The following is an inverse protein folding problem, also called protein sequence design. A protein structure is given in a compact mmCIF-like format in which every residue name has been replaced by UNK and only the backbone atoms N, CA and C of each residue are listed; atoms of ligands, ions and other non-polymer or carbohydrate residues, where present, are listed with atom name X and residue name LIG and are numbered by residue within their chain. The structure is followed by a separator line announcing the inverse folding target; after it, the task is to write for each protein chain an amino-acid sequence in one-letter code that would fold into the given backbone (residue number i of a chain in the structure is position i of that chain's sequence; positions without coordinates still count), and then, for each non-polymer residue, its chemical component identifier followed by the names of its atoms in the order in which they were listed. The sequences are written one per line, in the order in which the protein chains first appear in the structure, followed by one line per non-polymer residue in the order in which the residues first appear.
data_IF_337787205751
#
_entry.id   IF_337787205751
#
_cell.length_a   1.000
_cell.length_b   1.000
_cell.length_c   1.000
_cell.angle_alpha   90.00
_cell.angle_beta   90.00
_cell.angle_gamma   90.00
#
_symmetry.space_group_name_H-M   'P 1'
#
loop_
_entity.id
_entity.type
_entity.pdbx_description
1 polymer ?
#
# COMPACT_ATOMS: atom_id res chain seq x y z
N UNK A 1 7.59 -26.88 6.06
CA UNK A 1 7.19 -26.30 7.50
C UNK A 1 8.32 -25.26 7.54
N UNK A 2 9.59 -25.07 8.08
CA UNK A 2 10.56 -24.46 7.78
C UNK A 2 10.95 -22.91 7.68
N UNK A 3 10.29 -23.14 5.96
CA UNK A 3 10.73 -22.19 4.98
C UNK A 3 9.69 -20.38 5.59
N UNK A 4 8.52 -20.86 5.47
CA UNK A 4 7.82 -20.01 6.40
C UNK A 4 8.13 -19.39 8.13
N UNK A 5 8.52 -20.30 8.85
CA UNK A 5 9.18 -19.82 10.02
C UNK A 5 10.22 -18.89 10.23
N UNK A 6 11.19 -19.16 8.90
CA UNK A 6 12.05 -17.86 8.60
C UNK A 6 11.68 -16.28 8.10
N UNK A 7 10.99 -16.68 7.12
CA UNK A 7 10.57 -15.12 6.62
C UNK A 7 9.44 -14.49 7.88
N UNK A 8 8.54 -14.86 8.41
CA UNK A 8 8.33 -14.61 9.48
C UNK A 8 9.15 -14.12 10.98
N UNK A 9 10.11 -14.54 10.92
CA UNK A 9 10.84 -14.26 11.59
C UNK A 9 12.13 -13.25 11.26
N UNK A 10 12.48 -12.98 10.14
CA UNK A 10 13.10 -11.68 9.84
C UNK A 10 11.83 -10.34 9.70
N UNK A 11 10.91 -10.51 9.38
CA UNK A 11 9.78 -9.38 9.66
C UNK A 11 9.62 -8.98 11.04
N UNK A 12 9.03 -9.76 11.99
CA UNK A 12 9.60 -9.85 13.17
C UNK A 12 10.69 -9.10 13.92
N UNK A 13 12.13 -9.78 13.43
CA UNK A 13 13.03 -8.96 14.14
C UNK A 13 13.45 -7.57 13.33
N UNK A 14 13.17 -7.41 12.17
CA UNK A 14 13.44 -5.95 11.56
C UNK A 14 12.25 -4.99 12.85
N UNK A 15 11.00 -5.33 12.87
CA UNK A 15 9.87 -4.69 13.58
C UNK A 15 10.70 -4.63 14.91
N UNK A 16 10.92 -5.10 15.38
CA UNK A 16 11.82 -5.32 16.55
C UNK A 16 12.58 -4.55 17.22
N UNK A 17 13.70 -4.47 15.74
CA UNK A 17 14.83 -3.28 15.95
C UNK A 17 14.46 -1.80 15.91
N UNK A 18 13.27 -1.69 14.60
CA UNK A 18 12.58 -0.49 14.47
C UNK A 18 12.08 -0.11 15.41
N UNK A 19 11.16 -1.23 16.63
CA UNK A 19 10.75 -0.47 17.68
C UNK A 19 11.99 -0.32 18.71
N UNK A 20 12.74 -0.77 18.83
CA UNK A 20 13.93 -0.68 19.63
C UNK A 20 14.93 0.85 19.54
N UNK A 21 14.38 1.30 17.97
CA UNK A 21 15.78 2.08 17.71
C UNK A 21 14.90 3.38 17.93
N UNK A 22 13.45 3.01 18.01
CA UNK A 22 13.21 4.66 18.22
C UNK A 22 13.14 5.36 16.61
N UNK A 23 13.94 4.60 15.48
CA UNK A 23 13.69 5.33 14.34
C UNK A 23 12.36 5.86 13.56
N UNK A 24 11.57 4.44 13.59
CA UNK A 24 9.91 4.34 13.40
C UNK A 24 9.62 6.19 13.81
N UNK A 25 9.65 6.44 15.42
CA UNK A 25 9.06 7.99 15.55
C UNK A 25 9.87 8.87 14.92
N UNK A 26 11.11 8.66 15.40
CA UNK A 26 12.02 9.83 14.81
C UNK A 26 11.51 10.19 13.48
N UNK A 27 11.37 9.03 12.63
CA UNK A 27 10.84 9.48 11.19
C UNK A 27 9.59 10.29 11.35
N UNK A 28 8.62 9.64 11.93
CA UNK A 28 7.18 9.84 12.09
C UNK A 28 7.36 11.73 12.35
N UNK A 29 8.10 11.93 13.16
CA UNK A 29 7.80 13.55 13.34
C UNK A 29 8.51 14.35 12.53
N UNK A 30 9.86 13.99 12.33
CA UNK A 30 10.28 14.59 11.37
C UNK A 30 9.62 14.62 9.55
N UNK A 31 9.13 13.74 9.08
CA UNK A 31 7.97 13.43 8.26
C UNK A 31 7.45 14.17 8.43
N UNK A 32 6.59 14.49 9.75
CA UNK A 32 5.35 14.78 10.04
C UNK A 32 5.80 16.95 9.67
N UNK A 33 6.86 17.26 10.56
CA UNK A 33 6.67 18.44 10.67
C UNK A 33 7.50 19.11 9.52
N UNK A 34 8.06 17.87 8.31
CA UNK A 34 8.33 18.49 6.89
C UNK A 34 7.37 18.33 6.25
N UNK A 35 6.36 17.85 6.06
CA UNK A 35 4.78 18.03 5.38
C UNK A 35 4.38 18.94 6.03
N UNK A 36 4.45 19.27 7.16
CA UNK A 36 3.81 20.62 7.57
C UNK A 36 4.46 22.10 6.96
N UNK A 37 5.60 21.98 7.12
CA UNK A 37 6.75 23.42 6.37
C UNK A 37 6.44 23.41 5.31
N UNK A 38 5.97 21.93 4.68
CA UNK A 38 6.00 22.18 2.98
C UNK A 38 4.26 22.54 2.32
N UNK A 39 3.20 22.51 3.87
CA UNK A 39 1.87 22.80 3.52
C UNK A 39 1.26 21.78 2.86
N UNK A 40 2.22 20.55 2.90
CA UNK A 40 1.77 19.15 2.04
C UNK A 40 0.90 18.65 3.57
N UNK A 41 -0.41 18.97 3.77
CA UNK A 41 -1.28 18.59 5.00
C UNK A 41 -2.61 17.98 4.05
N UNK A 42 -3.55 17.67 4.54
CA UNK A 42 -4.86 17.34 4.45
C UNK A 42 -5.07 16.28 3.01
N UNK A 43 -5.53 16.17 2.10
CA UNK A 43 -6.32 14.81 1.05
C UNK A 43 -5.05 14.34 -0.37
N UNK A 44 -3.97 15.56 -0.64
CA UNK A 44 -2.68 14.96 -1.44
C UNK A 44 -1.91 14.79 -0.89
N UNK A 45 -1.57 14.53 0.57
CA UNK A 45 -0.59 13.93 1.28
C UNK A 45 -1.00 12.00 1.71
N UNK A 46 -2.61 11.83 1.45
CA UNK A 46 -2.86 10.76 1.54
C UNK A 46 -2.96 10.08 -0.14
N UNK A 47 -3.20 10.76 -0.57
CA UNK A 47 -2.94 10.43 -2.46
C UNK A 47 -1.63 10.42 -2.52
N UNK A 48 -0.38 10.98 -2.28
CA UNK A 48 1.01 10.76 -2.02
C UNK A 48 1.15 9.62 -1.90
N UNK A 49 0.91 8.75 -0.47
CA UNK A 49 0.62 8.12 0.20
C UNK A 49 0.75 6.40 -0.73
N UNK A 50 -1.14 6.77 -1.35
CA UNK A 50 -1.36 5.83 -1.98
C UNK A 50 -0.21 5.63 -3.06
N UNK A 51 0.20 6.53 -3.76
CA UNK A 51 1.17 6.52 -5.21
C UNK A 51 2.68 5.77 -4.66
N UNK A 52 2.89 5.81 -3.11
CA UNK A 52 4.01 5.70 -2.69
C UNK A 52 3.66 3.74 -2.38
N UNK A 53 2.95 3.69 -1.81
CA UNK A 53 2.23 2.15 -1.94
C UNK A 53 2.23 1.31 -2.90
N UNK A 54 1.67 2.14 -4.04
CA UNK A 54 1.64 1.73 -5.39
C UNK A 54 3.37 0.92 -5.72
N UNK A 55 4.35 2.17 -5.63
CA UNK A 55 5.61 1.49 -5.85
C UNK A 55 5.88 0.33 -5.11
N UNK A 56 6.17 0.79 -3.92
CA UNK A 56 6.18 -0.69 -2.78
C UNK A 56 5.41 -2.01 -3.32
N UNK A 57 4.24 -1.72 -3.59
CA UNK A 57 3.35 -3.13 -3.75
C UNK A 57 3.85 -4.14 -5.03
N UNK A 58 4.94 -2.94 -6.39
CA UNK A 58 5.31 -3.61 -7.18
C UNK A 58 6.19 -5.08 -6.61
N UNK A 59 6.77 -4.33 -5.99
CA UNK A 59 8.12 -4.83 -4.94
C UNK A 59 8.13 -6.08 -4.08
N UNK A 60 6.57 -5.81 -3.29
CA UNK A 60 6.52 -6.68 -2.02
C UNK A 60 4.63 -6.88 -2.59
N UNK A 61 5.05 -8.57 -2.80
CA UNK A 61 3.68 -9.30 -3.11
C UNK A 61 2.68 -9.32 -2.39
N UNK A 62 3.96 -9.59 -0.89
CA UNK A 62 2.55 -9.82 0.19
C UNK A 62 2.30 -8.54 1.06
N UNK A 63 1.09 -8.35 0.71
CA UNK A 63 0.33 -7.15 1.10
C UNK A 63 0.43 -7.13 2.98
N UNK A 64 0.19 -8.17 3.47
CA UNK A 64 0.64 -8.29 5.13
C UNK A 64 2.08 -8.42 5.52
N UNK A 65 2.24 -9.02 4.84
CA UNK A 65 4.49 -7.93 4.90
C UNK A 65 4.75 -6.62 4.57
N UNK A 66 4.47 -6.54 3.68
CA UNK A 66 4.42 -4.92 2.81
C UNK A 66 3.88 -4.08 4.44
N UNK A 67 2.19 -4.20 4.67
CA UNK A 67 1.42 -3.08 5.37
C UNK A 67 2.48 -3.22 7.21
N UNK A 68 3.15 -4.75 7.46
CA UNK A 68 4.01 -4.78 8.63
C UNK A 68 5.54 -3.57 8.58
N UNK A 69 5.79 -3.25 6.94
CA UNK A 69 6.84 -2.78 7.32
C UNK A 69 6.50 -1.06 6.85
N UNK A 70 5.51 -0.72 6.59
CA UNK A 70 4.95 0.49 6.32
C UNK A 70 4.00 1.16 7.57
N UNK A 71 3.29 0.18 8.17
CA UNK A 71 2.38 0.56 9.62
C UNK A 71 3.15 1.39 10.59
N UNK A 72 4.48 0.99 10.92
CA UNK A 72 5.40 1.21 12.03
C UNK A 72 5.64 2.90 12.06
N UNK A 73 5.48 3.12 10.46
CA UNK A 73 6.12 4.44 9.82
C UNK A 73 5.17 5.19 9.48
N UNK A 74 4.34 5.05 8.78
CA UNK A 74 3.19 5.87 8.69
C UNK A 74 2.15 5.81 9.19
N UNK A 75 1.89 4.92 10.14
CA UNK A 75 0.58 4.96 10.88
C UNK A 75 1.13 6.21 12.32
N UNK A 76 2.22 6.53 12.87
CA UNK A 76 2.08 7.64 13.63
C UNK A 76 2.34 8.82 13.37
N UNK A 77 3.30 9.05 11.89
CA UNK A 77 3.02 10.13 11.04
C UNK A 77 1.92 10.59 10.58
N UNK A 78 0.87 10.23 10.07
CA UNK A 78 -0.19 10.48 9.87
C UNK A 78 -1.51 10.77 11.03
N UNK A 79 -0.79 10.06 12.08
CA UNK A 79 -1.52 10.41 13.50
C UNK A 79 -0.88 11.61 13.97
N UNK A 80 0.18 11.85 13.66
CA UNK A 80 0.82 13.77 14.00
C UNK A 80 -0.13 14.69 13.35
N UNK A 81 -0.20 14.30 11.82
CA UNK A 81 -1.33 15.13 10.84
C UNK A 81 -2.62 15.12 11.31
N UNK A 82 -2.78 13.98 12.20
CA UNK A 82 -4.48 14.41 12.57
C UNK A 82 -5.81 13.25 11.85
N UNK A 83 -5.19 12.43 11.24
CA UNK A 83 -5.76 11.21 10.78
C UNK A 83 -6.02 10.04 11.51
N UNK A 84 -6.65 9.29 11.23
CA UNK A 84 -7.58 8.10 11.58
C UNK A 84 -6.45 6.93 11.25
N UNK A 85 -5.86 6.01 12.03
CA UNK A 85 -5.54 4.78 11.49
C UNK A 85 -6.06 3.90 10.86
N UNK A 86 -7.57 4.05 10.57
CA UNK A 86 -8.17 3.03 9.72
C UNK A 86 -8.10 3.84 8.80
N UNK A 87 -8.54 5.17 8.11
CA UNK A 87 -8.57 5.84 6.87
C UNK A 87 -6.88 5.45 6.07
N UNK A 88 -6.07 5.67 7.27
CA UNK A 88 -5.15 5.29 6.62
C UNK A 88 -4.61 3.95 6.33
N UNK A 89 -5.15 3.08 6.48
CA UNK A 89 -5.02 1.69 6.32
C UNK A 89 -6.22 1.28 4.81
N UNK A 90 -6.95 1.84 5.29
CA UNK A 90 -8.04 1.86 4.02
C UNK A 90 -6.89 2.48 2.64
N UNK A 91 -6.20 3.24 2.69
CA UNK A 91 -5.79 4.30 1.49
C UNK A 91 -4.49 3.43 1.13
N UNK A 92 -3.87 2.86 1.97
CA UNK A 92 -2.89 1.30 1.73
C UNK A 92 -3.58 0.38 1.13
N UNK A 93 -4.95 -0.32 1.48
CA UNK A 93 -5.60 -1.46 0.72
C UNK A 93 -6.01 -0.74 -0.66
N UNK A 94 -6.39 0.18 -0.86
CA UNK A 94 -6.53 0.54 -1.85
C UNK A 94 -4.97 0.73 -2.73
N UNK A 95 -4.07 0.79 -2.35
CA UNK A 95 -2.79 1.05 -3.64
C UNK A 95 -2.67 -0.83 -3.79
N UNK A 96 -2.51 -1.25 -2.67
CA UNK A 96 -2.46 -2.82 -2.60
C UNK A 96 -3.06 -3.30 -3.47
N UNK A 97 -4.16 -3.54 -3.20
CA UNK A 97 -5.47 -4.22 -4.09
C UNK A 97 -5.45 -3.96 -5.79
N UNK A 98 -5.05 -2.51 -6.29
CA UNK A 98 -4.90 -2.07 -7.30
C UNK A 98 -3.87 -2.95 -8.23
N UNK A 99 -2.37 -2.98 -7.93
CA UNK A 99 -1.29 -3.38 -8.11
C UNK A 99 -1.33 -4.72 -8.23
N UNK A 100 -1.84 -5.68 -7.26
CA UNK A 100 -1.58 -7.05 -7.50
C UNK A 100 -1.63 -7.80 -8.27
N UNK A 101 -2.46 -7.21 -9.66
CA UNK A 101 -2.84 -7.99 -10.79
C UNK A 101 -2.15 -7.99 -11.97
N UNK A 102 -0.82 -6.97 -11.79
CA UNK A 102 0.10 -6.33 -12.58
C UNK A 102 1.76 -6.70 -11.93
N UNK A 103 1.36 -7.10 -10.62
CA UNK A 103 2.86 -7.23 -10.03
C UNK A 103 3.18 -8.39 -10.19
N UNK A 104 4.82 -8.63 -10.87
CA UNK A 104 5.67 -10.00 -11.59
C UNK A 104 5.75 -10.99 -10.49
N UNK A 105 5.72 -10.67 -9.38
CA UNK A 105 6.26 -11.90 -7.84
C UNK A 105 4.47 -12.09 -7.75
N UNK A 106 3.62 -12.25 -8.42
CA UNK A 106 2.45 -13.29 -8.12
C UNK A 106 2.56 -14.16 -8.59
N UNK A 107 2.47 -15.30 -7.44
CA UNK A 107 2.77 -16.44 -8.16
C UNK A 107 1.67 -17.03 -9.11
N UNK A 108 0.48 -16.50 -9.11
CA UNK A 108 -0.58 -16.51 -9.79
C UNK A 108 -0.12 -16.42 -11.40
N UNK A 109 0.37 -15.17 -11.75
CA UNK A 109 1.19 -14.99 -13.19
C UNK A 109 1.40 -16.05 -13.51
N UNK A 110 2.50 -16.93 -13.18
CA UNK A 110 3.02 -18.30 -13.66
C UNK A 110 1.62 -19.32 -14.21
N UNK A 111 0.78 -19.13 -13.98
CA UNK A 111 -0.55 -19.95 -13.81
C UNK A 111 -1.19 -19.26 -15.37
N UNK A 112 -1.26 -18.26 -15.22
CA UNK A 112 -1.86 -17.58 -16.33
C UNK A 112 -1.52 -17.35 -17.59
N UNK A 113 0.44 -17.53 -17.16
CA UNK A 113 1.10 -17.35 -18.09
C UNK A 113 0.42 -18.80 -19.00
N UNK A 114 0.50 -19.94 -18.08
CA UNK A 114 0.93 -21.10 -18.89
C UNK A 114 -0.62 -21.24 -20.02
N UNK A 115 -1.96 -21.15 -19.22
CA UNK A 115 -3.03 -20.91 -20.09
C UNK A 115 -2.91 -19.87 -21.25
N UNK A 116 -2.29 -18.99 -21.10
CA UNK A 116 -2.57 -17.92 -22.20
C UNK A 116 -1.22 -18.16 -23.39
N UNK A 117 -0.25 -19.07 -23.22
CA UNK A 117 0.73 -20.07 -23.89
C UNK A 117 -0.67 -21.22 -24.69
N UNK A 118 -1.30 -21.55 -24.35
CA UNK A 118 -1.90 -22.20 -25.11
C UNK A 118 -3.12 -21.41 -26.60
N UNK A 119 -2.88 -20.31 -26.35
CA UNK A 119 -3.41 -19.38 -27.42
C UNK A 119 -2.77 -18.68 -28.03
N UNK A 120 -1.32 -18.15 -27.56
CA UNK A 120 -0.72 -17.65 -27.94
C UNK A 120 0.41 -17.72 -27.38
N UNK A 121 1.34 -18.42 -28.20
CA UNK A 121 2.58 -19.09 -28.20
C UNK A 121 3.51 -18.04 -27.53
N UNK A 122 3.61 -16.90 -28.29
CA UNK A 122 4.52 -16.06 -27.76
C UNK A 122 4.20 -14.80 -27.02
N UNK A 123 3.15 -15.30 -25.68
CA UNK A 123 2.70 -14.63 -24.70
C UNK A 123 4.05 -14.75 -23.48
N UNK A 124 4.17 -13.57 -23.02
CA UNK A 124 5.14 -13.46 -21.71
C UNK A 124 4.81 -12.65 -20.44
N UNK A 125 5.32 -12.88 -19.62
CA UNK A 125 4.57 -11.58 -18.37
C UNK A 125 4.64 -10.36 -18.63
N UNK A 126 5.25 -9.53 -19.53
CA UNK A 126 4.98 -8.14 -20.38
C UNK A 126 3.81 -8.57 -21.10
N UNK A 127 3.41 -9.43 -21.71
CA UNK A 127 1.82 -9.52 -22.28
C UNK A 127 1.37 -9.06 -20.86
N UNK A 128 1.15 -9.90 -20.20
CA UNK A 128 0.28 -10.12 -19.40
C UNK A 128 -0.05 -8.95 -18.28
N UNK A 129 1.14 -8.19 -17.86
CA UNK A 129 1.16 -6.77 -17.41
C UNK A 129 0.59 -6.00 -18.30
N UNK A 130 0.86 -5.27 -19.50
CA UNK A 130 0.57 -4.41 -20.51
C UNK A 130 -0.91 -4.58 -21.09
N UNK A 131 -1.75 -6.32 -20.83
CA UNK A 131 -2.70 -6.37 -20.97
C UNK A 131 -3.71 -5.72 -19.89
N UNK A 132 -2.69 -5.78 -18.45
CA UNK A 132 -3.64 -5.20 -17.37
C UNK A 132 -3.53 -4.57 -16.77
N UNK A 133 -2.93 -3.41 -16.95
CA UNK A 133 -1.93 -2.47 -17.18
C UNK A 133 -3.58 -1.11 -16.72
N UNK A 134 -4.22 -1.03 -18.03
CA UNK A 134 -5.32 0.00 -18.15
C UNK A 134 -6.48 -0.65 -17.31
N UNK A 135 -6.40 -1.89 -16.65
CA UNK A 135 -7.94 -2.13 -15.54
C UNK A 135 -6.93 -1.83 -14.23
N UNK A 136 -5.66 -1.57 -13.87
CA UNK A 136 -5.23 -1.70 -12.66
C UNK A 136 -5.14 0.34 -12.67
N UNK A 137 -4.45 0.81 -13.69
CA UNK A 137 -5.38 2.41 -13.66
C UNK A 137 -6.68 2.88 -13.45
N UNK A 138 -7.31 2.09 -13.91
CA UNK A 138 -9.11 2.72 -13.66
C UNK A 138 -9.26 2.25 -12.49
N UNK A 139 -8.72 0.77 -12.03
CA UNK A 139 -9.23 0.78 -10.49
C UNK A 139 -8.81 1.61 -9.63
N UNK A 140 -7.52 1.95 -10.06
CA UNK A 140 -6.48 3.10 -8.47
C UNK A 140 -7.58 4.06 -8.97
N UNK A 141 -7.91 4.88 -9.97
CA UNK A 141 -8.39 5.79 -10.30
C UNK A 141 -10.08 5.93 -9.47
N UNK A 142 -10.84 5.13 -9.71
CA UNK A 142 -12.16 4.95 -8.85
C UNK A 142 -11.93 4.65 -7.75
N UNK A 143 -10.44 4.07 -6.68
CA UNK A 143 -10.86 3.74 -5.52
C UNK A 143 -10.10 4.94 -5.26
N UNK A 144 -9.15 5.82 -5.69
CA UNK A 144 -8.99 6.71 -5.06
C UNK A 144 -10.12 8.10 -4.91
N UNK A 145 -10.80 8.37 -6.27
CA UNK A 145 -11.84 8.75 -6.23
C UNK A 145 -12.63 8.91 -5.03
N UNK A 146 -13.56 7.36 -4.86
CA UNK A 146 -13.87 7.33 -4.03
C UNK A 146 -13.45 7.44 -2.34
N UNK A 147 -12.36 7.04 -2.06
CA UNK A 147 -11.62 7.88 -1.22
C UNK A 147 -11.61 8.97 -0.87
N UNK A 148 -11.75 9.44 -2.08
CA UNK A 148 -11.66 11.01 -1.59
C UNK A 148 -13.47 11.80 -1.41
N UNK A 149 -13.68 10.93 -2.16
CA UNK A 149 -15.70 11.38 -1.60
C UNK A 149 -15.65 10.89 -0.46
N UNK A 150 -15.24 9.62 -0.06
CA UNK A 150 -15.64 9.56 1.81
C UNK A 150 -14.98 10.33 2.37
N UNK A 151 -13.55 11.01 1.99
CA UNK A 151 -13.03 12.03 3.01
C UNK A 151 -14.14 12.91 3.00
N UNK A 152 -14.18 14.29 1.71
CA UNK A 152 -14.85 15.40 1.41
C UNK A 152 -16.22 15.13 2.04
N UNK A 153 -16.98 14.47 2.13
CA UNK A 153 -18.58 14.16 2.41
C UNK A 153 -18.53 13.73 4.02
N UNK A 154 -17.20 13.21 4.54
CA UNK A 154 -17.25 13.41 6.10
C UNK A 154 -17.96 11.37 6.17
N UNK A 155 -17.79 11.07 5.16
CA UNK A 155 -18.46 9.49 5.06
C UNK A 155 -17.50 8.58 5.96
N UNK A 156 -18.32 7.88 7.00
CA UNK A 156 -17.14 6.78 7.58
C UNK A 156 -16.92 6.02 7.28
N UNK A 157 -15.64 5.06 6.69
CA UNK A 157 -15.25 3.75 6.31
C UNK A 157 -15.57 2.53 6.70
N UNK A 158 -15.85 2.90 8.01
CA UNK A 158 -16.22 1.60 9.15
C UNK A 158 -17.16 2.25 9.98
N UNK A 159 -17.50 1.55 10.98
CA UNK A 159 -18.05 2.12 12.47
C UNK A 159 -16.90 2.92 13.20
N UNK A 160 -17.07 3.97 12.86
CA UNK A 160 -16.56 4.99 13.75
C UNK A 160 -15.36 5.60 13.51
N UNK A 161 -14.89 4.91 11.73
CA UNK A 161 -13.93 5.57 11.28
C UNK A 161 -13.94 6.10 10.19
N UNK A 162 -13.76 7.68 10.73
CA UNK A 162 -13.49 9.01 9.76
C UNK A 162 -12.38 9.25 9.50
N UNK A 163 -11.97 10.33 8.37
CA UNK A 163 -10.84 10.81 7.63
C UNK A 163 -9.81 10.90 9.32
N UNK A 164 -10.21 12.44 9.85
CA UNK A 164 -9.78 12.43 10.53
C UNK A 164 -10.06 11.58 12.35
N UNK A 165 -9.02 12.20 12.98
CA UNK A 165 -9.17 11.81 14.80
C UNK A 165 -10.82 12.80 15.50
#
# INVERSE_FOLDING_TARGET
VGRKRREGSAAAQFIAYFNWTNIGTWIAVEGADALKALNLTGLPVVVGFVFLTVVLSLLIFSGSAQWALEAPIFIPLFMLLGYNPGFIQAAYRIADSSTNVITPLNPYMIVILAFMKEYETKAGLGTIISLMLPYTLAFLGIWIIMLLIFAVFGIPLGPGVYMYL
#
